data_IF_812171984199
#
_entry.id   IF_812171984199
#
_cell.length_a   1.000
_cell.length_b   1.000
_cell.length_c   1.000
_cell.angle_alpha   90.00
_cell.angle_beta   90.00
_cell.angle_gamma   90.00
#
_symmetry.space_group_name_H-M   'P 1'
#
loop_
_entity.id
_entity.type
_entity.pdbx_description
1 polymer ?
#
# COMPACT_ATOMS: atom_id res chain seq x y z
N UNK A 1 5.61 -2.50 -28.84
CA UNK A 1 5.45 -1.44 -27.35
C UNK A 1 6.60 -1.81 -26.61
N UNK A 2 7.59 -0.60 -26.51
CA UNK A 2 8.96 -0.57 -25.33
C UNK A 2 8.65 -1.34 -24.24
N UNK A 3 8.91 -2.40 -23.90
CA UNK A 3 9.38 -2.37 -22.28
C UNK A 3 8.93 -1.48 -21.34
N UNK A 4 10.05 -0.47 -21.64
CA UNK A 4 9.26 0.83 -20.46
C UNK A 4 8.51 1.50 -20.50
N UNK A 5 7.96 1.14 -21.94
CA UNK A 5 6.26 2.21 -21.80
C UNK A 5 5.06 1.86 -20.97
N UNK A 6 5.57 0.47 -21.08
CA UNK A 6 4.54 -0.50 -19.93
C UNK A 6 4.66 -0.14 -18.70
N UNK A 7 6.31 -0.08 -18.34
CA UNK A 7 6.71 0.26 -16.64
C UNK A 7 5.93 1.60 -16.26
N UNK A 8 6.37 2.36 -17.53
CA UNK A 8 5.68 3.82 -17.23
C UNK A 8 4.47 4.11 -17.15
N UNK A 9 3.35 3.24 -17.62
CA UNK A 9 2.05 2.94 -18.08
C UNK A 9 1.46 2.19 -16.08
N UNK A 10 2.52 1.11 -15.58
CA UNK A 10 1.89 0.70 -14.68
C UNK A 10 1.88 1.72 -13.49
N UNK A 11 3.57 2.12 -13.69
CA UNK A 11 3.84 3.13 -12.60
C UNK A 11 2.44 4.26 -12.42
N UNK A 12 2.87 4.78 -13.45
CA UNK A 12 1.61 6.09 -13.52
C UNK A 12 0.10 5.77 -12.82
N UNK A 13 -0.75 4.51 -12.92
CA UNK A 13 -1.77 4.19 -12.97
C UNK A 13 -1.78 3.35 -11.17
N UNK A 14 -0.54 2.89 -11.37
CA UNK A 14 -0.76 2.48 -9.30
C UNK A 14 -0.29 3.62 -8.80
N UNK A 15 0.21 4.79 -8.80
CA UNK A 15 0.48 6.34 -7.93
C UNK A 15 -0.35 6.25 -8.43
N UNK A 16 -1.48 6.80 -9.68
CA UNK A 16 -2.32 7.56 -9.71
C UNK A 16 -3.98 7.18 -8.51
N UNK A 17 -3.49 5.59 -8.16
CA UNK A 17 -4.46 4.71 -7.54
C UNK A 17 -3.88 5.76 -5.84
N UNK A 18 -2.85 5.63 -5.75
CA UNK A 18 -2.49 5.69 -4.73
C UNK A 18 -2.88 7.32 -4.32
N UNK A 19 -2.59 8.26 -5.23
CA UNK A 19 -2.81 9.63 -5.00
C UNK A 19 -3.77 9.72 -4.71
N UNK A 20 -5.10 8.65 -5.54
CA UNK A 20 -6.64 9.18 -5.46
C UNK A 20 -6.85 9.14 -3.90
N UNK A 21 -6.47 7.35 -3.88
CA UNK A 21 -7.14 6.74 -2.19
C UNK A 21 -6.59 7.86 -1.09
N UNK A 22 -5.30 8.56 -1.22
CA UNK A 22 -4.72 9.36 -0.28
C UNK A 22 -5.71 11.30 -0.13
N UNK A 23 -6.27 11.14 -1.27
CA UNK A 23 -6.80 12.31 -1.05
C UNK A 23 -8.09 12.26 -0.44
N UNK A 24 -8.68 10.70 -1.08
CA UNK A 24 -10.22 10.82 -0.28
C UNK A 24 -9.95 9.92 1.26
N UNK A 25 -8.86 9.66 1.87
CA UNK A 25 -8.54 8.98 3.20
C UNK A 25 -8.25 10.22 3.86
N UNK A 26 -7.33 11.13 3.64
CA UNK A 26 -6.82 12.05 4.37
C UNK A 26 -8.12 13.07 5.02
N UNK A 27 -9.07 13.18 4.60
CA UNK A 27 -10.44 13.72 5.33
C UNK A 27 -10.78 13.05 6.28
N UNK A 28 -10.95 11.81 6.20
CA UNK A 28 -12.01 10.32 6.50
C UNK A 28 -11.57 10.21 7.86
N UNK A 29 -9.87 10.59 8.19
CA UNK A 29 -9.01 9.94 8.85
C UNK A 29 -9.34 10.85 10.46
N UNK A 30 -9.39 11.98 10.15
CA UNK A 30 -9.56 12.91 10.89
C UNK A 30 -10.53 13.33 11.37
N UNK A 31 -11.99 12.32 11.04
CA UNK A 31 -13.10 12.47 11.96
C UNK A 31 -13.28 11.46 12.66
N UNK A 32 -13.98 9.99 12.09
CA UNK A 32 -13.99 8.89 12.79
C UNK A 32 -12.62 8.63 13.65
N UNK A 33 -11.80 8.22 12.69
CA UNK A 33 -10.76 7.23 13.33
C UNK A 33 -10.06 8.12 14.02
N UNK A 34 -10.17 9.73 14.29
CA UNK A 34 -9.42 10.16 15.14
C UNK A 34 -9.92 9.94 16.91
N UNK A 35 -10.98 9.22 17.18
CA UNK A 35 -11.92 9.04 18.35
C UNK A 35 -11.80 8.03 18.37
N UNK A 36 -11.40 7.21 17.87
CA UNK A 36 -11.01 5.34 18.35
C UNK A 36 -9.92 5.29 19.31
N UNK A 37 -10.38 4.00 19.89
CA UNK A 37 -9.32 3.90 21.20
C UNK A 37 -8.59 3.01 19.96
N UNK A 38 -6.88 3.53 19.92
CA UNK A 38 -5.87 2.65 19.38
C UNK A 38 -4.33 2.23 20.17
N UNK A 39 -4.27 1.29 19.90
CA UNK A 39 -3.43 0.30 20.67
C UNK A 39 -2.04 1.11 20.55
N UNK A 40 -1.13 1.14 21.20
CA UNK A 40 0.06 1.75 21.43
C UNK A 40 1.26 1.80 20.69
N UNK A 41 1.38 0.46 19.97
CA UNK A 41 1.84 0.52 18.79
C UNK A 41 1.48 0.98 17.01
N UNK A 42 0.42 1.72 17.36
CA UNK A 42 -0.49 2.05 16.16
C UNK A 42 0.75 3.03 15.37
N UNK A 43 1.26 3.25 14.75
CA UNK A 43 2.37 4.52 13.48
C UNK A 43 1.65 5.43 13.68
N UNK A 44 2.32 6.38 13.37
CA UNK A 44 2.11 7.78 13.32
C UNK A 44 1.20 8.19 11.89
N UNK A 45 0.15 8.40 11.84
CA UNK A 45 -0.29 8.94 10.34
C UNK A 45 -0.08 9.15 8.77
N UNK A 46 0.81 10.01 9.04
CA UNK A 46 1.96 10.25 8.15
C UNK A 46 2.97 9.52 7.46
N UNK A 47 2.81 7.85 8.36
CA UNK A 47 4.10 7.07 7.83
C UNK A 47 3.60 6.24 7.11
N UNK A 48 1.66 6.48 7.04
CA UNK A 48 1.40 5.12 6.00
C UNK A 48 1.23 6.12 4.07
N UNK A 49 1.21 7.31 4.32
CA UNK A 49 1.37 7.43 2.93
C UNK A 49 2.76 6.72 1.83
N UNK A 50 3.92 7.50 2.88
CA UNK A 50 5.15 6.67 2.29
C UNK A 50 5.11 5.11 2.05
N UNK A 51 4.48 4.81 2.66
CA UNK A 51 4.89 3.42 3.06
C UNK A 51 3.78 2.85 1.67
N UNK A 52 2.49 3.12 1.64
CA UNK A 52 1.57 2.90 0.39
C UNK A 52 1.88 3.16 -1.22
N UNK A 53 2.94 4.56 -0.69
CA UNK A 53 3.66 4.93 -1.85
C UNK A 53 4.47 4.01 -2.77
N UNK A 54 5.58 3.58 -1.89
CA UNK A 54 6.84 2.45 -1.75
C UNK A 54 5.77 1.16 -1.91
N UNK A 55 4.58 0.67 -1.60
CA UNK A 55 4.19 -0.89 -2.43
C UNK A 55 3.26 -0.54 -3.37
N UNK A 56 3.00 0.46 -3.94
CA UNK A 56 1.95 0.86 -5.06
C UNK A 56 3.68 0.99 -6.04
N UNK A 57 4.68 1.25 -5.90
CA UNK A 57 5.82 1.49 -6.88
C UNK A 57 6.20 -0.11 -7.21
N UNK A 58 6.12 -0.71 -6.06
CA UNK A 58 6.51 -2.35 -5.80
C UNK A 58 5.51 -3.45 -6.85
N UNK A 59 4.74 -3.11 -6.78
CA UNK A 59 3.28 -3.82 -7.39
C UNK A 59 3.65 -3.18 -8.88
N UNK A 60 3.69 -2.63 -9.08
CA UNK A 60 3.92 -1.57 -10.58
C UNK A 60 5.17 -2.56 -11.54
N UNK A 61 6.32 -2.46 -10.51
CA UNK A 61 7.42 -2.82 -11.13
C UNK A 61 7.45 -4.43 -11.13
N UNK A 62 6.30 -5.30 -10.10
CA UNK A 62 6.25 -6.35 -9.88
C UNK A 62 5.49 -7.03 -11.40
N UNK A 63 4.60 -6.14 -11.07
CA UNK A 63 3.49 -6.52 -12.79
C UNK A 63 4.33 -6.51 -13.51
N UNK A 64 5.04 -5.24 -14.27
CA UNK A 64 6.19 -5.22 -15.14
C UNK A 64 7.46 -6.43 -15.22
N UNK A 65 7.63 -6.40 -14.34
CA UNK A 65 8.39 -7.78 -14.35
C UNK A 65 7.65 -9.38 -14.75
N UNK A 66 6.88 -9.32 -14.11
CA UNK A 66 5.94 -10.77 -14.84
C UNK A 66 5.54 -10.34 -16.08
N UNK A 67 5.35 -8.90 -16.54
CA UNK A 67 4.53 -8.86 -18.31
C UNK A 67 6.28 -9.08 -19.29
N UNK A 68 7.40 -8.82 -18.68
CA UNK A 68 8.44 -9.20 -19.24
C UNK A 68 8.65 -10.43 -18.78
N UNK A 69 7.88 -12.18 -18.99
CA UNK A 69 8.82 -13.36 -19.31
C UNK A 69 9.74 -13.76 -18.77
N UNK A 70 10.81 -12.75 -18.19
CA UNK A 70 12.34 -12.92 -17.14
C UNK A 70 12.27 -13.10 -15.89
N UNK A 71 10.74 -12.35 -15.39
CA UNK A 71 11.04 -11.67 -13.97
C UNK A 71 10.22 -12.60 -12.69
N UNK A 72 10.21 -13.83 -13.06
CA UNK A 72 8.90 -13.99 -11.90
C UNK A 72 9.05 -14.08 -10.67
N UNK A 73 10.39 -14.66 -10.75
CA UNK A 73 10.76 -14.95 -9.07
C UNK A 73 11.01 -13.20 -8.53
N UNK A 74 11.95 -12.21 -9.07
CA UNK A 74 11.74 -10.77 -8.74
C UNK A 74 10.39 -10.23 -8.61
N UNK A 75 9.47 -10.52 -9.01
CA UNK A 75 7.96 -10.32 -8.88
C UNK A 75 7.78 -10.81 -7.87
N UNK A 76 7.62 -12.18 -7.49
CA UNK A 76 7.22 -12.40 -6.29
C UNK A 76 7.80 -12.08 -4.80
N UNK A 77 9.40 -11.94 -5.09
CA UNK A 77 9.60 -11.21 -4.00
C UNK A 77 9.81 -10.01 -3.79
N UNK A 78 9.47 -8.91 -4.41
CA UNK A 78 8.62 -7.67 -4.60
C UNK A 78 7.17 -7.97 -3.66
N UNK A 79 6.30 -9.01 -3.63
CA UNK A 79 5.48 -9.33 -2.88
C UNK A 79 5.33 -9.42 -1.62
N UNK A 80 6.71 -9.91 -1.03
CA UNK A 80 7.10 -9.91 0.29
C UNK A 80 6.48 -8.32 0.81
N UNK A 81 7.13 -7.22 0.79
CA UNK A 81 7.01 -6.29 1.60
C UNK A 81 5.24 -5.73 2.06
N UNK A 82 4.37 -6.35 0.97
CA UNK A 82 3.10 -5.97 0.63
C UNK A 82 2.30 -7.09 1.51
N UNK A 83 2.67 -8.41 1.68
CA UNK A 83 2.27 -9.03 2.60
C UNK A 83 2.50 -8.91 3.97
N UNK A 84 3.85 -8.58 4.36
CA UNK A 84 4.03 -8.09 5.71
C UNK A 84 3.25 -7.23 5.90
N UNK A 85 2.95 -5.80 4.90
CA UNK A 85 2.54 -4.91 5.51
C UNK A 85 0.69 -5.13 5.79
N UNK A 86 -0.08 -6.07 4.75
CA UNK A 86 -1.18 -6.14 4.61
C UNK A 86 -1.57 -6.92 6.62
N UNK A 87 -0.88 -8.07 6.53
CA UNK A 87 -0.87 -9.03 7.99
C UNK A 87 -0.95 -8.30 8.96
N UNK A 88 0.41 -6.71 8.68
CA UNK A 88 0.13 -5.61 10.20
C UNK A 88 -0.85 -5.07 10.05
N UNK A 89 -1.55 -4.64 8.68
CA UNK A 89 -3.30 -3.77 8.54
C UNK A 89 -4.25 -4.55 9.01
N UNK A 90 -4.15 -5.56 9.08
CA UNK A 90 -4.70 -6.69 9.70
C UNK A 90 -4.97 -6.72 11.26
N UNK A 91 -3.76 -7.00 11.87
CA UNK A 91 -3.44 -6.73 13.23
C UNK A 91 -4.16 -5.89 13.50
N UNK A 92 -3.29 -4.76 13.07
CA UNK A 92 -4.46 -3.31 13.61
C UNK A 92 -5.75 -3.15 13.31
N UNK A 93 -6.17 -3.51 12.70
CA UNK A 93 -7.54 -3.44 12.49
C UNK A 93 -8.03 -4.38 13.43
N UNK A 94 -7.77 -5.09 13.49
CA UNK A 94 -8.62 -6.40 14.69
C UNK A 94 -8.28 -6.04 16.34
N UNK A 95 -6.92 -5.49 16.48
CA UNK A 95 -6.78 -4.44 17.65
C UNK A 95 -7.80 -3.50 17.63
N UNK A 96 -7.75 -2.68 17.27
CA UNK A 96 -8.65 -1.42 17.04
C UNK A 96 -10.31 -1.92 17.10
N UNK A 97 -10.87 -2.88 16.15
CA UNK A 97 -11.76 -3.83 16.71
C UNK A 97 -12.26 -4.04 18.48
N UNK A 98 -11.12 -4.86 18.87
CA UNK A 98 -11.62 -5.32 19.94
C UNK A 98 -11.79 -3.99 21.13
N UNK A 99 -10.76 -2.95 20.99
CA UNK A 99 -10.65 -2.01 21.78
C UNK A 99 -11.89 -1.15 21.91
N UNK A 100 -12.69 -1.12 20.55
CA UNK A 100 -13.87 -0.69 20.55
C UNK A 100 -15.37 -1.53 20.42
N UNK A 101 -15.31 -2.22 20.56
CA UNK A 101 -16.37 -3.71 21.07
C UNK A 101 -16.79 -2.60 22.49
#
# INVERSE_FOLDING_TARGET
MRKTSILIALLLLCLGVAAAGGLVNARSVGTWYADLQKPAWTPPGWLFAPVWTVLYAAMAVAAWLVWTRNGARAAALLMFPYLAWVTFATALNFAIWRLNL
#
